data_IF_509265178398
#
_entry.id   IF_509265178398
#
_cell.length_a   1.000
_cell.length_b   1.000
_cell.length_c   1.000
_cell.angle_alpha   90.00
_cell.angle_beta   90.00
_cell.angle_gamma   90.00
#
_symmetry.space_group_name_H-M   'P 1'
#
loop_
_entity.id
_entity.type
_entity.pdbx_description
1 polymer ?
#
# COMPACT_ATOMS: atom_id res chain seq x y z
N UNK A 1 -29.38 4.23 9.21
CA UNK A 1 -29.48 3.64 7.59
C UNK A 1 -28.78 2.38 7.64
N UNK A 2 -29.81 1.50 6.94
CA UNK A 2 -29.10 0.25 6.92
C UNK A 2 -28.19 -0.69 5.73
N UNK A 3 -27.53 -0.81 5.81
CA UNK A 3 -26.64 -1.42 4.64
C UNK A 3 -26.51 -2.89 4.28
N UNK A 4 -27.25 -3.33 3.19
CA UNK A 4 -26.94 -5.00 3.14
C UNK A 4 -25.65 -5.07 2.36
N UNK A 5 -24.32 -5.65 3.20
CA UNK A 5 -23.60 -6.08 2.83
C UNK A 5 -23.45 -7.63 3.33
N UNK A 6 -22.99 -8.60 1.71
CA UNK A 6 -23.06 -10.47 1.97
C UNK A 6 -23.92 -10.71 2.65
N UNK A 7 -24.86 -10.31 2.43
CA UNK A 7 -26.33 -10.81 3.62
C UNK A 7 -26.72 -10.43 4.49
N UNK A 8 -25.35 -9.93 5.28
CA UNK A 8 -25.42 -9.26 6.58
C UNK A 8 -25.97 -8.19 6.88
N UNK A 9 -27.06 -7.81 7.89
CA UNK A 9 -27.57 -6.11 7.87
C UNK A 9 -26.34 -5.60 8.68
N UNK A 10 -26.16 -4.49 8.50
CA UNK A 10 -24.97 -3.37 9.26
C UNK A 10 -26.10 -2.44 9.52
N UNK A 11 -26.60 -2.61 11.06
CA UNK A 11 -27.11 -1.54 11.08
C UNK A 11 -26.48 -0.21 11.58
N UNK A 12 -25.94 0.81 10.92
CA UNK A 12 -25.37 2.01 11.16
C UNK A 12 -25.83 3.06 12.52
N UNK A 13 -26.12 3.24 13.66
CA UNK A 13 -27.08 3.74 14.62
C UNK A 13 -26.89 4.88 14.71
N UNK A 14 -25.98 5.54 14.10
CA UNK A 14 -25.90 7.32 14.02
C UNK A 14 -24.59 7.38 13.15
N UNK A 15 -24.97 8.13 12.00
CA UNK A 15 -23.89 9.26 11.00
C UNK A 15 -24.05 10.51 11.54
N UNK A 16 -23.15 10.87 12.55
CA UNK A 16 -22.75 12.73 12.42
C UNK A 16 -22.95 13.35 11.20
N UNK A 17 -23.59 13.84 10.66
CA UNK A 17 -23.43 14.49 9.45
C UNK A 17 -24.16 13.84 8.37
N UNK A 18 -25.20 12.77 8.67
CA UNK A 18 -25.85 12.12 7.70
C UNK A 18 -26.04 12.91 6.25
N UNK A 19 -26.86 13.96 6.02
CA UNK A 19 -27.34 14.82 4.92
C UNK A 19 -25.73 15.15 3.67
N UNK A 20 -24.57 15.46 4.74
CA UNK A 20 -23.40 15.22 4.51
C UNK A 20 -22.64 14.64 3.54
N UNK A 21 -22.76 13.36 3.94
CA UNK A 21 -22.71 12.15 3.43
C UNK A 21 -23.43 11.35 2.37
N UNK A 22 -24.27 12.07 2.59
CA UNK A 22 -25.54 12.03 0.98
C UNK A 22 -25.47 12.38 0.41
N UNK A 23 -25.03 13.60 0.48
CA UNK A 23 -24.59 14.94 -0.84
C UNK A 23 -23.03 14.50 -1.57
N UNK A 24 -22.19 14.51 -0.78
CA UNK A 24 -21.44 14.11 -1.06
C UNK A 24 -21.42 12.34 -2.02
N UNK A 25 -21.77 11.35 -1.50
CA UNK A 25 -22.30 10.05 -2.49
C UNK A 25 -23.22 10.86 -3.55
N UNK A 26 -23.98 11.35 -3.66
CA UNK A 26 -24.98 11.82 -4.53
C UNK A 26 -23.92 12.83 -5.67
N UNK A 27 -22.59 13.54 -5.15
CA UNK A 27 -21.72 14.12 -5.99
C UNK A 27 -21.13 13.36 -7.16
N UNK A 28 -20.81 12.14 -6.13
CA UNK A 28 -20.42 11.24 -6.78
C UNK A 28 -20.56 10.76 -7.71
N UNK A 29 -22.18 10.06 -7.93
CA UNK A 29 -22.79 9.31 -8.34
C UNK A 29 -23.40 9.89 -9.89
N UNK A 30 -23.45 11.42 -9.56
CA UNK A 30 -23.58 12.77 -10.48
C UNK A 30 -22.08 12.82 -11.43
N UNK A 31 -21.52 12.81 -11.10
CA UNK A 31 -19.49 12.88 -11.06
C UNK A 31 -19.62 11.73 -12.49
N UNK A 32 -19.80 10.44 -11.79
CA UNK A 32 -19.70 9.23 -12.45
C UNK A 32 -20.85 8.77 -13.36
N UNK A 33 -21.96 9.19 -13.71
CA UNK A 33 -22.96 9.31 -14.78
C UNK A 33 -22.71 10.74 -15.85
N UNK A 34 -22.24 11.66 -15.33
CA UNK A 34 -21.61 12.53 -16.24
C UNK A 34 -19.96 12.49 -16.83
N UNK A 35 -19.53 10.98 -16.44
CA UNK A 35 -17.98 10.59 -17.38
C UNK A 35 -17.13 11.49 -16.54
N UNK A 36 -16.87 12.50 -15.35
CA UNK A 36 -16.21 13.91 -14.72
C UNK A 36 -15.56 12.69 -13.89
N UNK A 37 -15.78 11.80 -13.16
CA UNK A 37 -14.69 11.20 -12.00
C UNK A 37 -13.96 10.74 -12.38
N UNK A 38 -12.03 11.18 -11.81
CA UNK A 38 -11.07 10.75 -12.18
C UNK A 38 -11.22 9.77 -10.99
N UNK A 39 -11.07 8.84 -11.36
CA UNK A 39 -10.51 7.45 -10.67
C UNK A 39 -9.56 7.41 -10.03
N UNK A 40 -9.06 7.13 -9.04
CA UNK A 40 -7.93 7.33 -8.48
C UNK A 40 -7.70 6.40 -7.78
N UNK A 41 -6.54 5.06 -8.33
CA UNK A 41 -5.71 4.32 -7.68
C UNK A 41 -5.29 3.97 -6.31
N UNK A 42 -6.03 2.97 -5.13
CA UNK A 42 -6.47 2.85 -3.81
C UNK A 42 -6.28 1.64 -3.81
N UNK A 43 -6.52 0.89 -2.41
CA UNK A 43 -6.62 0.01 -2.19
C UNK A 43 -7.41 -1.22 -2.26
N UNK A 44 -8.65 -0.56 -2.96
CA UNK A 44 -9.58 -1.14 -3.80
C UNK A 44 -9.13 -2.43 -5.26
N UNK A 45 -8.03 -1.45 -5.85
CA UNK A 45 -8.09 -2.06 -6.90
C UNK A 45 -7.23 -3.05 -6.86
N UNK A 46 -6.43 -3.24 -5.74
CA UNK A 46 -5.81 -5.07 -5.55
C UNK A 46 -7.15 -5.88 -5.70
N UNK A 47 -8.04 -5.77 -5.28
CA UNK A 47 -8.99 -6.61 -5.72
C UNK A 47 -9.97 -6.61 -7.11
N UNK A 48 -9.52 -5.59 -7.78
CA UNK A 48 -10.50 -5.31 -9.28
C UNK A 48 -9.88 -5.79 -10.17
N UNK A 49 -10.41 -6.42 -10.83
CA UNK A 49 -10.64 -7.49 -11.86
C UNK A 49 -9.87 -7.06 -13.19
N UNK A 50 -10.64 -5.43 -13.51
CA UNK A 50 -10.29 -4.20 -14.58
C UNK A 50 -8.71 -3.85 -14.36
N UNK A 51 -7.69 -4.09 -13.02
CA UNK A 51 -6.98 -3.14 -12.40
C UNK A 51 -5.86 -2.83 -14.01
N UNK A 52 -5.62 -4.38 -14.26
CA UNK A 52 -4.64 -4.09 -15.81
C UNK A 52 -5.19 -3.69 -16.65
N UNK A 53 -6.36 -3.31 -16.71
CA UNK A 53 -6.95 -2.82 -18.43
C UNK A 53 -7.75 -1.38 -17.87
N UNK A 54 -7.52 -0.52 -16.67
CA UNK A 54 -8.14 0.34 -16.42
C UNK A 54 -8.04 1.69 -16.64
N UNK A 55 -6.65 2.01 -17.05
CA UNK A 55 -5.83 2.83 -17.46
C UNK A 55 -5.80 4.27 -16.80
N UNK A 56 -6.01 4.25 -15.43
CA UNK A 56 -6.08 4.88 -14.32
C UNK A 56 -4.80 4.88 -13.73
N UNK A 57 -4.01 3.86 -14.02
CA UNK A 57 -2.52 3.56 -13.40
C UNK A 57 -1.66 4.18 -14.67
N UNK A 58 -0.72 5.68 -14.22
CA UNK A 58 0.24 5.57 -15.17
C UNK A 58 0.84 4.69 -16.30
N UNK A 59 1.05 5.10 -17.20
CA UNK A 59 2.13 4.02 -17.90
C UNK A 59 3.61 4.73 -18.08
N UNK A 60 4.39 3.89 -17.67
CA UNK A 60 5.98 4.13 -17.90
C UNK A 60 6.06 4.96 -19.01
N UNK A 61 5.57 3.94 -20.12
CA UNK A 61 6.03 4.04 -21.90
C UNK A 61 4.96 5.31 -22.48
N UNK A 62 4.28 6.06 -21.63
CA UNK A 62 3.78 6.88 -21.97
C UNK A 62 2.90 6.61 -23.01
N UNK A 63 2.72 5.32 -22.92
CA UNK A 63 1.20 4.65 -24.06
C UNK A 63 0.24 4.41 -23.16
N UNK A 64 -0.88 4.44 -23.87
CA UNK A 64 -2.30 4.46 -23.06
C UNK A 64 -2.55 3.01 -23.16
N UNK A 65 -3.22 2.46 -22.43
CA UNK A 65 -3.57 0.68 -22.57
C UNK A 65 -5.00 1.01 -22.90
N UNK A 66 -4.72 -0.27 -23.61
CA UNK A 66 -5.70 -0.58 -24.64
C UNK A 66 -6.76 -1.98 -24.13
N UNK A 67 -7.69 -1.96 -24.03
CA UNK A 67 -8.74 -2.62 -23.97
C UNK A 67 -8.39 -4.37 -24.74
N UNK A 68 -7.35 -3.93 -25.65
CA UNK A 68 -7.00 -5.18 -26.39
C UNK A 68 -5.95 -5.30 -25.91
N UNK A 69 -5.40 -4.91 -24.74
CA UNK A 69 -4.08 -5.59 -24.53
C UNK A 69 -4.31 -6.37 -23.02
N UNK A 70 -3.44 -7.80 -22.91
CA UNK A 70 -3.42 -8.75 -22.56
C UNK A 70 -2.68 -7.74 -20.99
N UNK A 71 -3.84 -7.92 -19.57
CA UNK A 71 -3.28 -7.38 -18.79
C UNK A 71 -2.92 -8.50 -17.69
N UNK A 72 -1.68 -8.18 -17.02
CA UNK A 72 -1.28 -9.19 -15.97
C UNK A 72 -1.22 -7.71 -14.50
N UNK A 73 -1.51 -8.31 -13.29
CA UNK A 73 -0.77 -7.62 -12.27
C UNK A 73 0.22 -8.32 -11.28
N UNK A 74 0.93 -7.51 -11.02
CA UNK A 74 2.29 -8.04 -10.27
C UNK A 74 2.35 -6.98 -8.91
N UNK A 75 2.17 -8.28 -8.31
CA UNK A 75 1.77 -7.57 -6.41
C UNK A 75 3.35 -7.27 -6.26
N UNK A 76 3.85 -5.99 -5.23
CA UNK A 76 5.22 -5.89 -4.91
C UNK A 76 5.96 -7.09 -4.48
N UNK A 77 5.15 -8.04 -3.71
CA UNK A 77 5.59 -9.19 -2.76
C UNK A 77 5.56 -10.41 -3.77
N UNK A 78 5.14 -10.00 -5.13
CA UNK A 78 4.95 -11.42 -5.71
C UNK A 78 6.35 -11.15 -6.78
N UNK A 79 6.74 -9.72 -6.95
CA UNK A 79 7.61 -9.37 -7.85
C UNK A 79 9.20 -9.58 -6.61
N UNK A 80 9.52 -8.72 -5.52
CA UNK A 80 10.02 -8.74 -4.39
C UNK A 80 10.62 -10.61 -4.38
N UNK A 81 9.81 -11.47 -4.55
CA UNK A 81 9.91 -12.95 -4.26
C UNK A 81 10.33 -13.76 -5.72
N UNK A 82 10.42 -12.99 -6.92
CA UNK A 82 10.67 -13.47 -8.44
C UNK A 82 12.04 -14.49 -7.82
N UNK A 83 13.09 -13.88 -7.32
CA UNK A 83 14.41 -14.10 -7.76
C UNK A 83 14.81 -15.35 -6.35
N UNK A 84 13.83 -15.94 -5.69
CA UNK A 84 13.88 -16.43 -5.06
C UNK A 84 13.07 -17.82 -5.69
N UNK A 85 12.41 -17.61 -6.59
CA UNK A 85 11.73 -19.10 -6.88
C UNK A 85 10.31 -18.41 -8.39
N UNK A 86 11.41 -18.19 -9.58
CA UNK A 86 10.59 -18.16 -10.69
C UNK A 86 9.60 -18.40 -11.13
N UNK A 87 9.54 -19.96 -11.07
CA UNK A 87 8.22 -20.82 -11.34
C UNK A 87 7.47 -20.30 -9.97
N UNK A 88 7.66 -20.52 -8.78
CA UNK A 88 6.72 -19.70 -7.62
C UNK A 88 6.12 -18.06 -8.65
N UNK A 89 6.83 -17.28 -9.06
CA UNK A 89 6.17 -16.26 -9.25
C UNK A 89 5.33 -16.53 -10.41
N UNK A 90 5.49 -16.90 -11.54
CA UNK A 90 4.54 -17.54 -12.45
C UNK A 90 3.41 -18.05 -12.41
N UNK A 91 3.53 -18.90 -11.11
CA UNK A 91 2.40 -19.57 -11.10
C UNK A 91 1.57 -18.76 -10.13
N UNK A 92 2.03 -17.67 -9.44
CA UNK A 92 1.03 -16.75 -9.08
C UNK A 92 0.40 -15.40 -9.89
N UNK A 93 1.33 -14.91 -10.73
CA UNK A 93 0.78 -14.25 -11.44
C UNK A 93 0.04 -14.87 -12.49
N UNK A 94 0.18 -15.63 -13.24
CA UNK A 94 0.23 -16.08 -14.62
C UNK A 94 -0.71 -17.16 -14.60
N UNK A 95 -0.97 -18.21 -13.28
CA UNK A 95 -1.73 -19.26 -13.35
C UNK A 95 -2.81 -18.99 -12.35
N UNK A 96 -2.83 -18.25 -11.30
CA UNK A 96 -3.77 -17.57 -10.00
C UNK A 96 -3.64 -18.72 -8.96
N UNK A 97 -2.72 -19.35 -8.73
CA UNK A 97 -2.42 -20.77 -8.03
C UNK A 97 -2.59 -19.92 -6.35
N UNK A 98 -3.76 -20.57 -5.96
CA UNK A 98 -3.84 -19.55 -3.88
C UNK A 98 -2.90 -20.44 -3.37
N UNK A 99 -2.35 -19.31 -2.20
CA UNK A 99 -1.26 -20.07 -1.23
C UNK A 99 -2.53 -20.66 -0.50
N UNK A 100 -2.20 -21.99 -0.06
CA UNK A 100 -2.50 -23.29 1.04
C UNK A 100 -2.92 -21.96 2.30
N UNK A 101 -4.08 -22.06 2.89
CA UNK A 101 -4.23 -21.69 3.92
C UNK A 101 -4.14 -21.79 5.00
N UNK A 102 -3.37 -21.02 6.17
CA UNK A 102 -2.32 -21.40 7.02
C UNK A 102 -3.50 -21.22 8.30
N UNK A 103 -3.67 -22.55 9.20
CA UNK A 103 -4.72 -22.37 10.45
C UNK A 103 -4.50 -21.03 11.22
N UNK A 104 -3.48 -20.40 11.53
CA UNK A 104 -3.37 -19.23 12.33
C UNK A 104 -1.85 -18.61 11.85
N UNK A 105 -1.90 -17.22 12.19
CA UNK A 105 -0.81 -16.11 11.92
C UNK A 105 0.70 -16.62 13.01
N UNK A 106 1.89 -16.91 12.74
CA UNK A 106 2.44 -16.73 13.58
C UNK A 106 2.68 -15.51 14.91
N UNK A 107 2.98 -15.43 16.05
CA UNK A 107 2.81 -14.82 16.91
C UNK A 107 3.55 -13.46 15.95
N UNK A 108 4.97 -13.53 15.43
CA UNK A 108 5.38 -12.30 15.16
C UNK A 108 4.76 -11.42 13.95
N UNK A 109 4.43 -12.80 13.42
CA UNK A 109 3.41 -11.69 12.13
C UNK A 109 1.89 -11.00 12.54
N UNK A 110 1.34 -11.44 13.78
CA UNK A 110 0.29 -11.16 14.50
C UNK A 110 0.83 -9.69 14.94
N UNK A 111 2.02 -9.42 15.78
CA UNK A 111 2.78 -8.75 15.90
C UNK A 111 2.66 -7.18 14.70
N UNK A 112 3.45 -8.09 13.99
CA UNK A 112 3.42 -7.33 12.55
C UNK A 112 2.68 -6.44 11.96
N UNK A 113 1.12 -7.30 11.85
CA UNK A 113 0.01 -7.01 10.96
C UNK A 113 -0.79 -5.62 12.25
N UNK A 114 -0.78 -5.84 13.54
CA UNK A 114 -1.45 -4.77 14.59
C UNK A 114 -0.47 -3.78 14.83
N UNK A 115 0.85 -3.91 14.24
CA UNK A 115 1.67 -2.73 14.80
C UNK A 115 1.95 -1.79 13.52
N UNK A 116 1.54 -2.51 12.04
CA UNK A 116 1.28 -1.96 10.93
C UNK A 116 0.01 -0.79 10.74
N UNK A 117 -0.93 -1.43 11.52
CA UNK A 117 -2.62 -0.83 11.57
C UNK A 117 -2.81 0.16 12.40
N UNK A 118 -2.19 -0.18 13.71
CA UNK A 118 -2.02 0.91 14.69
C UNK A 118 -0.90 2.05 14.72
N UNK A 119 0.13 1.72 14.05
CA UNK A 119 0.94 2.83 14.06
C UNK A 119 0.62 3.70 12.79
N UNK A 120 0.06 3.32 11.75
CA UNK A 120 -0.79 3.93 10.49
C UNK A 120 -1.50 4.83 10.96
N UNK A 121 -2.71 4.15 12.18
CA UNK A 121 -3.74 5.21 12.73
C UNK A 121 -3.10 5.90 13.41
N UNK A 122 -2.05 6.38 14.64
CA UNK A 122 -1.85 6.86 15.08
C UNK A 122 -0.72 8.19 14.64
N UNK A 123 0.09 7.85 13.47
CA UNK A 123 0.85 8.95 12.64
C UNK A 123 0.29 9.84 11.54
N UNK A 124 -1.12 8.95 11.54
CA UNK A 124 -1.58 10.00 10.24
C UNK A 124 -2.50 11.49 10.58
N UNK A 125 -1.86 12.20 9.70
CA UNK A 125 -2.18 13.59 10.36
C UNK A 125 -1.55 14.30 11.73
N UNK A 126 -0.74 14.23 12.42
CA UNK A 126 -0.08 14.24 13.32
C UNK A 126 1.27 15.38 13.17
N UNK A 127 1.48 16.47 13.19
CA UNK A 127 2.09 17.27 13.55
C UNK A 127 3.56 16.85 14.75
N UNK A 128 3.09 16.08 15.71
CA UNK A 128 3.72 16.76 17.11
C UNK A 128 3.75 15.00 16.91
N UNK A 129 4.88 14.35 17.42
CA UNK A 129 4.83 13.29 17.55
C UNK A 129 5.61 12.82 18.61
N UNK A 130 5.82 14.13 19.97
CA UNK A 130 5.65 14.20 21.21
C UNK A 130 5.01 14.51 22.03
N UNK A 131 3.99 14.29 21.42
CA UNK A 131 2.45 14.46 22.43
C UNK A 131 2.84 13.75 23.55
N UNK A 132 2.70 14.52 24.82
CA UNK A 132 2.23 13.73 25.96
C UNK A 132 1.00 12.54 25.52
N UNK A 133 0.68 11.17 26.50
CA UNK A 133 -0.38 10.81 26.08
C UNK A 133 -0.52 9.64 24.30
N UNK A 134 0.37 9.83 23.71
CA UNK A 134 0.47 8.99 22.59
C UNK A 134 0.42 7.81 22.40
N UNK A 135 1.33 7.06 23.67
CA UNK A 135 1.08 5.62 24.04
C UNK A 135 -0.24 5.41 25.19
N UNK A 136 -0.83 6.00 25.66
CA UNK A 136 -2.13 5.98 25.80
C UNK A 136 -3.10 5.75 25.47
N UNK A 137 -3.17 6.45 24.12
CA UNK A 137 -4.10 6.40 23.33
C UNK A 137 -3.62 5.18 22.38
N UNK A 138 -2.83 4.91 22.40
CA UNK A 138 -2.08 2.99 21.48
C UNK A 138 -2.99 2.39 22.48
N UNK A 139 -2.74 2.80 23.56
CA UNK A 139 -3.26 1.17 25.07
C UNK A 139 -4.59 1.37 24.42
N UNK A 140 -5.60 2.23 24.51
CA UNK A 140 -6.82 2.63 24.40
C UNK A 140 -7.22 1.90 22.83
N UNK A 141 -6.47 1.50 21.81
CA UNK A 141 -6.89 1.06 20.49
C UNK A 141 -6.22 -0.14 20.80
N UNK A 142 -5.84 -0.78 21.39
CA UNK A 142 -4.66 -1.71 21.41
C UNK A 142 -6.27 -2.94 22.76
N UNK A 143 -7.33 -2.42 22.98
CA UNK A 143 -7.62 -2.97 23.85
C UNK A 143 -8.27 -4.32 23.22
N UNK A 144 -8.55 -4.27 22.69
CA UNK A 144 -9.29 -6.29 21.65
C UNK A 144 -8.09 -6.86 21.55
N UNK A 145 -6.82 -6.42 21.25
CA UNK A 145 -5.77 -7.34 20.88
C UNK A 145 -5.60 -8.38 22.02
N UNK A 146 -4.54 -9.72 21.84
CA UNK A 146 -4.14 -10.12 22.67
C UNK A 146 -2.91 -9.10 23.41
N UNK A 147 -2.72 -9.68 24.66
CA UNK A 147 -2.04 -9.23 25.81
C UNK A 147 -0.50 -8.68 25.24
N UNK A 148 -0.10 -10.34 24.73
CA UNK A 148 1.75 -10.21 24.33
C UNK A 148 1.57 -9.26 23.15
N UNK A 149 0.64 -9.60 22.15
CA UNK A 149 1.07 -8.40 21.23
C UNK A 149 0.93 -7.48 21.18
N UNK A 150 -0.14 -6.58 22.19
CA UNK A 150 -0.30 -5.21 22.57
C UNK A 150 0.96 -4.71 23.01
N UNK A 151 1.74 -5.57 23.93
CA UNK A 151 2.66 -5.11 24.67
C UNK A 151 3.99 -5.22 23.41
N UNK A 152 4.06 -5.80 22.79
CA UNK A 152 5.24 -6.08 22.19
C UNK A 152 4.62 -4.78 20.70
N UNK A 153 3.51 -4.40 20.63
CA UNK A 153 3.21 -3.88 19.27
C UNK A 153 3.50 -1.72 20.07
N UNK A 154 3.57 -1.59 21.13
CA UNK A 154 3.74 -0.59 22.26
C UNK A 154 5.21 -0.35 21.98
N UNK A 155 5.63 -1.50 22.62
CA UNK A 155 7.55 -1.46 22.49
C UNK A 155 8.12 -1.30 21.21
N UNK A 156 7.16 -1.67 19.95
CA UNK A 156 7.50 -1.02 18.42
C UNK A 156 8.02 0.14 18.46
N UNK A 157 6.06 0.78 18.63
CA UNK A 157 5.45 2.15 18.64
C UNK A 157 7.06 3.10 19.38
N UNK A 158 7.17 3.16 20.72
CA UNK A 158 7.74 3.99 21.30
C UNK A 158 9.47 3.82 20.41
N UNK A 159 9.73 2.83 20.01
CA UNK A 159 11.43 2.68 19.01
C UNK A 159 10.70 3.67 17.84
N UNK A 160 10.08 3.28 17.51
CA UNK A 160 9.31 4.12 15.78
C UNK A 160 9.28 5.43 16.68
N UNK A 161 8.57 6.32 17.60
CA UNK A 161 8.69 7.24 17.72
C UNK A 161 9.79 8.39 17.74
N UNK A 162 10.78 7.25 18.75
CA UNK A 162 12.40 7.51 18.90
C UNK A 162 13.39 7.85 18.09
N UNK A 163 12.98 7.00 16.68
CA UNK A 163 13.44 7.33 15.22
C UNK A 163 13.29 8.06 14.41
N UNK A 164 11.29 8.81 14.35
CA UNK A 164 11.21 9.59 13.87
C UNK A 164 11.10 11.17 14.61
N UNK A 165 11.71 11.25 16.10
CA UNK A 165 11.65 12.63 17.11
C UNK A 165 12.66 13.57 15.86
N UNK A 166 13.62 13.25 15.21
CA UNK A 166 14.72 14.42 14.93
C UNK A 166 13.77 14.52 13.51
N UNK A 167 13.28 14.55 12.94
CA UNK A 167 12.41 14.97 11.51
C UNK A 167 11.76 16.17 12.02
N UNK A 168 12.09 17.30 11.54
CA UNK A 168 10.84 18.66 11.72
C UNK A 168 10.38 18.91 10.71
N UNK A 169 10.40 18.03 9.50
CA UNK A 169 9.39 18.25 8.34
C UNK A 169 9.03 17.26 8.23
N UNK A 170 8.43 15.90 8.84
CA UNK A 170 7.71 14.86 8.26
C UNK A 170 6.26 15.31 8.77
N UNK A 171 5.91 15.15 7.31
CA UNK A 171 4.09 15.18 7.35
C UNK A 171 3.34 14.11 7.13
N UNK A 172 2.88 13.16 7.49
CA UNK A 172 2.13 11.83 7.16
C UNK A 172 0.73 12.21 6.77
N UNK A 173 0.47 12.38 5.51
CA UNK A 173 -1.26 12.34 4.53
C UNK A 173 -1.79 11.40 4.33
N UNK A 174 -1.35 10.25 4.30
CA UNK A 174 -2.23 9.02 4.62
C UNK A 174 -1.81 7.75 4.65
N UNK A 175 -2.01 6.76 4.99
CA UNK A 175 -1.60 5.11 4.99
C UNK A 175 -2.48 4.49 3.76
N UNK A 176 -1.91 2.99 3.88
CA UNK A 176 -1.87 2.43 3.22
C UNK A 176 -2.22 2.44 2.26
N UNK A 177 -1.49 3.65 0.99
CA UNK A 177 -1.79 4.05 0.48
C UNK A 177 -0.88 2.86 -1.20
N UNK A 178 -1.80 3.11 -2.41
CA UNK A 178 -1.69 2.11 -3.52
C UNK A 178 -0.59 2.82 -4.21
N UNK A 179 0.37 2.74 -4.56
CA UNK A 179 1.57 3.44 -5.25
C UNK A 179 1.87 2.37 -6.86
N UNK A 180 1.07 2.57 -8.28
CA UNK A 180 1.52 1.72 -9.19
C UNK A 180 1.52 2.20 -10.33
N UNK A 181 2.00 1.46 -10.90
CA UNK A 181 2.17 1.89 -12.40
C UNK A 181 1.65 0.65 -13.43
N UNK A 182 2.05 1.17 -14.92
CA UNK A 182 1.40 0.13 -15.98
C UNK A 182 2.82 0.31 -17.14
N UNK A 183 3.32 -0.94 -17.27
CA UNK A 183 4.00 -1.11 -17.80
C UNK A 183 4.00 -1.37 -19.10
N UNK A 184 4.14 -1.17 -20.36
CA UNK A 184 3.68 -1.55 -22.13
C UNK A 184 4.70 -2.10 -22.56
N UNK A 185 4.62 -3.63 -22.59
CA UNK A 185 6.12 -4.36 -23.21
C UNK A 185 5.34 -5.95 -23.83
N UNK A 186 6.49 -6.07 -24.98
CA UNK A 186 6.32 -7.45 -26.00
C UNK A 186 6.57 -8.51 -24.88
N UNK A 187 5.33 -9.73 -25.06
CA UNK A 187 5.94 -10.38 -24.43
C UNK A 187 5.11 -11.87 -25.01
N UNK A 188 5.84 -13.16 -24.41
CA UNK A 188 4.95 -14.29 -24.52
C UNK A 188 4.64 -15.09 -23.25
N UNK A 189 3.01 -15.17 -23.25
CA UNK A 189 2.23 -15.32 -22.39
C UNK A 189 1.52 -16.51 -21.89
N UNK A 190 1.51 -17.43 -21.62
CA UNK A 190 0.65 -18.91 -21.14
C UNK A 190 -0.32 -18.60 -20.26
N UNK A 191 -1.63 -18.90 -20.83
CA UNK A 191 -2.67 -18.97 -19.76
C UNK A 191 -2.99 -20.29 -19.04
N UNK A 192 -3.93 -20.01 -18.51
CA UNK A 192 -4.37 -21.36 -17.58
C UNK A 192 -4.82 -22.49 -18.31
N UNK A 193 -5.61 -22.40 -19.82
CA UNK A 193 -5.75 -22.72 -20.41
C UNK A 193 -4.48 -23.29 -21.54
N UNK A 194 -3.27 -23.18 -21.30
CA UNK A 194 -2.24 -23.38 -21.94
C UNK A 194 -2.24 -23.00 -23.72
N UNK A 195 -3.14 -21.76 -23.58
CA UNK A 195 -3.21 -20.89 -24.59
C UNK A 195 -1.37 -19.81 -24.66
N UNK A 196 -1.17 -19.79 -25.74
CA UNK A 196 0.17 -19.40 -25.74
C UNK A 196 -0.40 -17.52 -26.56
N UNK A 197 0.05 -16.46 -25.80
CA UNK A 197 0.12 -15.05 -26.35
C UNK A 197 0.86 -14.90 -27.01
N UNK A 198 1.41 -13.99 -27.75
CA UNK A 198 2.50 -13.20 -28.05
C UNK A 198 2.21 -12.13 -28.70
N UNK A 199 2.64 -11.11 -28.26
CA UNK A 199 2.20 -9.60 -28.25
C UNK A 199 2.86 -8.54 -27.34
N UNK A 200 1.94 -7.48 -27.73
CA UNK A 200 1.86 -6.35 -26.36
C UNK A 200 1.16 -6.86 -25.36
N UNK A 201 1.41 -6.91 -24.52
CA UNK A 201 0.98 -7.05 -22.68
C UNK A 201 0.84 -5.50 -21.81
N UNK A 202 -0.03 -5.51 -20.90
CA UNK A 202 0.24 -4.14 -19.86
C UNK A 202 0.03 -5.14 -18.66
N UNK A 203 1.52 -4.59 -18.29
CA UNK A 203 2.11 -5.07 -16.73
C UNK A 203 2.05 -4.27 -15.74
N UNK A 204 0.48 -4.42 -15.16
CA UNK A 204 0.35 -3.53 -13.66
C UNK A 204 1.30 -3.55 -12.91
N UNK A 205 2.23 -3.39 -12.01
CA UNK A 205 2.40 -3.13 -10.72
C UNK A 205 1.64 -2.19 -9.39
N UNK A 206 1.42 -2.80 -8.51
CA UNK A 206 0.48 -2.33 -7.73
C UNK A 206 1.65 -2.92 -6.24
N UNK A 207 1.83 -1.91 -5.63
CA UNK A 207 2.40 -2.30 -3.97
C UNK A 207 1.95 -0.90 -3.28
N UNK A 208 1.18 -1.28 -1.64
CA UNK A 208 0.34 -0.52 -0.83
C UNK A 208 1.95 -0.03 0.06
N UNK A 209 2.33 1.20 -0.15
CA UNK A 209 2.69 1.73 1.08
C UNK A 209 2.36 2.01 2.27
N UNK A 210 3.01 1.51 3.21
CA UNK A 210 2.47 1.68 4.70
C UNK A 210 2.10 2.99 4.63
N UNK A 211 3.32 4.23 4.81
CA UNK A 211 2.23 5.83 4.86
C UNK A 211 2.86 6.93 3.87
N UNK A 212 2.34 7.66 3.39
CA UNK A 212 2.98 8.29 2.73
C UNK A 212 2.79 9.63 3.24
N UNK A 213 3.33 10.78 2.67
CA UNK A 213 3.89 12.47 3.34
C UNK A 213 4.65 13.11 2.38
N UNK A 214 5.12 14.22 3.37
CA UNK A 214 6.14 14.78 2.97
C UNK A 214 7.38 14.52 3.92
N UNK A 215 8.52 14.59 3.34
CA UNK A 215 9.82 15.26 3.99
C UNK A 215 10.78 16.38 3.53
N UNK A 216 10.57 17.30 4.16
CA UNK A 216 11.18 18.51 4.07
C UNK A 216 10.85 19.52 2.15
N UNK A 217 9.54 19.11 2.10
CA UNK A 217 8.88 19.14 1.12
C UNK A 217 8.34 18.12 0.00
N UNK A 218 9.70 17.42 -0.34
CA UNK A 218 9.14 16.36 -1.27
C UNK A 218 8.27 15.35 -0.88
N UNK A 219 7.76 14.30 -1.98
CA UNK A 219 6.86 13.20 -1.78
C UNK A 219 7.63 12.23 -1.33
N UNK A 220 7.17 11.64 0.15
CA UNK A 220 7.78 10.76 1.38
C UNK A 220 6.46 9.63 0.64
N UNK A 221 7.22 8.45 0.97
CA UNK A 221 6.93 7.03 1.07
C UNK A 221 7.72 6.33 2.04
N UNK A 222 7.09 5.95 3.48
CA UNK A 222 7.68 5.11 4.28
C UNK A 222 7.21 3.32 4.22
N UNK A 223 7.54 2.73 4.45
CA UNK A 223 7.76 1.35 4.94
C UNK A 223 8.68 1.08 6.42
N UNK A 224 7.80 0.74 7.24
CA UNK A 224 7.69 0.18 8.43
C UNK A 224 8.25 -1.05 8.49
N UNK A 225 9.24 -1.76 9.41
CA UNK A 225 9.55 -3.06 9.58
C UNK A 225 10.10 -4.10 10.73
N UNK A 226 9.21 -4.58 11.17
CA UNK A 226 9.55 -5.14 12.31
C UNK A 226 10.22 -6.37 12.35
N UNK A 227 10.60 -6.52 11.35
CA UNK A 227 11.87 -7.71 11.05
C UNK A 227 13.32 -6.69 10.74
N UNK A 228 14.30 -7.71 10.34
CA UNK A 228 15.68 -7.24 10.18
C UNK A 228 15.41 -6.76 8.59
N UNK A 229 16.37 -5.91 8.16
CA UNK A 229 17.06 -5.58 6.70
C UNK A 229 17.19 -6.64 5.72
N UNK A 230 16.45 -6.75 4.76
CA UNK A 230 17.02 -7.88 3.66
C UNK A 230 16.87 -7.02 2.37
N UNK A 231 17.86 -7.59 1.44
CA UNK A 231 18.17 -6.56 0.00
C UNK A 231 17.46 -6.75 -0.43
N UNK A 232 16.56 -7.72 -0.82
CA UNK A 232 14.85 -7.01 -1.40
C UNK A 232 14.06 -5.54 -1.17
N UNK A 233 14.34 -4.83 -0.29
CA UNK A 233 13.70 -3.75 0.45
C UNK A 233 14.64 -2.20 -0.44
N UNK A 234 15.68 -2.60 -0.99
CA UNK A 234 16.50 -1.97 -1.86
C UNK A 234 15.21 -1.94 -3.63
N UNK A 235 15.22 -2.79 -3.61
CA UNK A 235 14.24 -2.96 -5.05
C UNK A 235 13.05 -2.52 -4.64
N UNK A 236 12.77 -2.33 -3.46
CA UNK A 236 11.43 -2.04 -2.80
C UNK A 236 11.44 -0.65 -2.82
N UNK A 237 12.01 0.02 -2.59
CA UNK A 237 12.26 0.97 -2.67
C UNK A 237 12.16 2.14 -3.70
N UNK A 238 12.55 1.40 -5.14
CA UNK A 238 12.68 1.48 -6.02
C UNK A 238 11.91 1.46 -6.74
N UNK A 239 10.69 1.20 -6.77
CA UNK A 239 9.70 0.31 -7.17
C UNK A 239 8.38 1.57 -6.84
N UNK A 240 8.76 1.81 -5.27
CA UNK A 240 7.69 2.41 -4.82
C UNK A 240 7.99 4.37 -5.11
N UNK A 241 9.54 4.55 -5.32
CA UNK A 241 9.98 5.62 -5.97
C UNK A 241 9.51 6.03 -7.09
N UNK A 242 9.46 5.10 -8.22
CA UNK A 242 8.60 5.42 -9.41
C UNK A 242 7.45 5.51 -9.58
N UNK A 243 6.39 4.63 -8.55
CA UNK A 243 4.92 4.74 -8.40
C UNK A 243 4.78 6.36 -7.98
N UNK A 244 5.91 6.45 -6.76
CA UNK A 244 5.32 8.10 -6.81
C UNK A 244 5.66 9.57 -7.58
N UNK A 245 7.10 8.90 -8.67
CA UNK A 245 7.23 10.03 -9.01
C UNK A 245 5.87 9.81 -10.66
N UNK A 246 5.52 8.50 -11.16
CA UNK A 246 4.52 8.93 -11.87
C UNK A 246 3.49 9.32 -11.77
N UNK A 247 2.96 8.88 -9.85
CA UNK A 247 1.62 9.62 -9.50
C UNK A 247 1.97 11.51 -9.45
N UNK A 248 3.02 11.75 -8.51
CA UNK A 248 3.08 13.31 -8.19
C UNK A 248 3.72 13.79 -9.61
N UNK A 249 4.53 13.88 -10.07
CA UNK A 249 5.12 14.36 -11.54
C UNK A 249 6.14 15.11 -10.57
N UNK A 250 6.38 15.03 -9.57
CA UNK A 250 7.43 15.64 -8.41
C UNK A 250 9.01 15.22 -9.13
N UNK A 251 10.08 16.25 -9.00
CA UNK A 251 11.65 16.20 -9.28
C UNK A 251 12.23 14.67 -8.54
N UNK A 252 11.41 14.91 -7.58
CA UNK A 252 12.58 14.15 -6.23
C UNK A 252 11.41 13.57 -5.54
N UNK A 253 12.14 12.31 -5.23
CA UNK A 253 11.14 11.32 -3.94
C UNK A 253 11.49 10.62 -3.22
N UNK A 254 11.29 11.06 -1.29
CA UNK A 254 11.75 10.21 -0.70
C UNK A 254 11.46 9.07 0.16
N UNK A 255 12.29 8.13 -0.06
CA UNK A 255 11.86 6.78 0.72
C UNK A 255 12.75 6.82 1.89
N UNK A 256 11.69 6.16 3.07
CA UNK A 256 12.07 6.16 4.31
C UNK A 256 11.81 4.33 4.65
N UNK A 257 12.73 3.27 4.75
CA UNK A 257 12.81 1.80 5.30
C UNK A 257 12.86 2.52 7.12
N UNK A 258 11.88 2.21 7.73
CA UNK A 258 12.25 2.30 9.17
C UNK A 258 11.69 1.33 9.96
N UNK A 259 12.84 0.33 10.89
CA UNK A 259 13.32 -0.61 10.99
C UNK A 259 12.83 -0.16 12.96
N UNK A 260 12.02 -1.47 13.12
CA UNK A 260 11.26 -1.52 14.74
C UNK A 260 11.72 -2.97 15.00
N UNK A 261 12.83 -3.87 15.36
CA UNK A 261 13.24 -4.82 15.90
C UNK A 261 14.63 -5.28 16.91
N UNK A 262 14.15 -6.09 17.77
CA UNK A 262 14.88 -5.51 18.87
C UNK A 262 16.72 -6.17 18.50
N UNK A 263 16.94 -6.23 17.39
CA UNK A 263 18.15 -7.24 16.59
C UNK A 263 18.33 -5.51 15.68
N UNK A 264 17.55 -4.78 15.78
CA UNK A 264 18.18 -3.65 14.46
C UNK A 264 16.92 -2.56 14.09
N UNK A 265 17.27 -1.57 15.03
CA UNK A 265 16.53 0.04 15.08
C UNK A 265 17.54 1.26 13.99
N UNK A 266 16.65 1.17 12.91
CA UNK A 266 17.25 1.82 12.03
C UNK A 266 16.52 2.81 11.65
N UNK A 267 16.79 3.69 10.44
CA UNK A 267 16.26 4.53 9.67
C UNK A 267 17.05 4.32 8.31
N UNK A 268 16.66 4.12 6.94
CA UNK A 268 17.26 3.89 6.02
C UNK A 268 16.44 4.93 5.13
N UNK A 269 16.78 6.23 4.73
CA UNK A 269 16.29 7.19 3.67
C UNK A 269 17.24 6.57 2.70
N UNK A 270 16.61 7.25 1.52
CA UNK A 270 16.89 7.20 -0.14
C UNK A 270 16.45 7.61 -0.46
N UNK A 271 17.16 8.82 -1.35
CA UNK A 271 16.20 10.12 -2.47
C UNK A 271 16.95 9.24 -3.89
N UNK A 272 15.70 9.80 -4.47
CA UNK A 272 15.52 9.12 -5.74
C UNK A 272 15.39 10.30 -6.61
N UNK A 273 15.89 10.91 -8.05
CA UNK A 273 15.46 12.32 -8.23
C UNK A 273 15.17 11.04 -10.03
N UNK A 274 14.55 12.39 -10.82
CA UNK A 274 13.76 11.92 -12.24
C UNK A 274 15.06 11.44 -13.21
N UNK A 275 15.88 11.71 -13.00
CA UNK A 275 17.85 11.50 -13.69
C UNK A 275 17.72 9.96 -13.69
N UNK A 276 17.79 9.40 -12.82
CA UNK A 276 18.19 7.84 -11.80
C UNK A 276 16.70 7.01 -12.59
#
# INVERSE_FOLDING_TARGET
VAVLYNNDLLEISSIENADEVIDDNFLLLEGFINENIKLIPGNHCTLCERSSSCGEYPSINGEATKKSYRGIVISKTNLLNKDNCERQFAWKTQYGIPKEEKESDPFPMKVGISFHKFSGMMLLNTKDYQKSGEIERLKNLLKEEDGEVAIEVIKKYEQLLNQIKDFNNLEITARERVLGFTAITDAIVQNKSHKVYEGKIAATFMGSADLVGRLDGAPLVVELKTGAQLPQHSAEAELYALGAFIQTKEKEVVVLHIYVSDKEEKIVERRFTDDQ
#
